data_IF_458233234072
#
_entry.id   IF_458233234072
#
_cell.length_a   1.000
_cell.length_b   1.000
_cell.length_c   1.000
_cell.angle_alpha   90.00
_cell.angle_beta   90.00
_cell.angle_gamma   90.00
#
_symmetry.space_group_name_H-M   'P 1'
#
loop_
_entity.id
_entity.type
_entity.pdbx_description
1 polymer ?
#
# COMPACT_ATOMS: atom_id res chain seq x y z
N UNK A 1 10.44 21.07 33.36
CA UNK A 1 9.66 19.66 32.93
C UNK A 1 10.51 19.43 31.67
N UNK A 2 11.43 19.46 30.96
CA UNK A 2 11.65 19.11 29.34
C UNK A 2 11.20 17.69 29.14
N UNK A 3 10.18 17.77 28.40
CA UNK A 3 9.93 16.22 27.87
C UNK A 3 10.97 16.03 27.41
N UNK A 4 11.57 14.90 27.34
CA UNK A 4 12.66 14.01 26.52
C UNK A 4 11.91 13.62 25.17
N UNK A 5 12.22 13.73 24.33
CA UNK A 5 11.66 13.54 23.23
C UNK A 5 11.96 11.81 23.25
N UNK A 6 10.89 11.19 22.83
CA UNK A 6 10.91 9.77 22.81
C UNK A 6 11.89 9.15 21.26
N UNK A 7 12.67 8.61 21.51
CA UNK A 7 13.31 8.28 20.12
C UNK A 7 11.98 8.02 19.17
N UNK A 8 11.84 8.51 17.73
CA UNK A 8 11.50 8.23 16.52
C UNK A 8 11.61 6.48 16.16
N UNK A 9 10.19 5.85 16.72
CA UNK A 9 10.26 4.19 16.48
C UNK A 9 10.15 4.01 14.61
N UNK A 10 10.83 3.71 14.41
CA UNK A 10 11.05 3.59 12.95
C UNK A 10 10.60 2.26 12.19
N UNK A 11 9.96 2.16 11.32
CA UNK A 11 10.03 0.78 10.61
C UNK A 11 11.08 -0.01 10.43
N UNK A 12 10.69 -1.28 10.77
CA UNK A 12 12.04 -2.31 10.23
C UNK A 12 12.33 -2.66 8.70
N UNK A 13 10.67 -2.20 8.22
CA UNK A 13 11.16 -2.68 6.75
C UNK A 13 10.61 -0.93 5.72
N UNK A 14 10.95 -1.00 4.94
CA UNK A 14 10.24 0.35 3.10
C UNK A 14 10.16 -0.96 2.52
N UNK A 15 8.81 -0.56 1.80
CA UNK A 15 8.55 -0.87 0.44
C UNK A 15 9.34 -0.66 -0.85
N UNK A 16 9.63 -1.10 -1.20
CA UNK A 16 10.70 -0.80 -2.65
C UNK A 16 9.37 -0.54 -3.85
N UNK A 17 9.60 -0.44 -5.41
CA UNK A 17 8.83 -0.72 -6.08
C UNK A 17 7.69 -2.00 -6.12
N UNK A 18 6.19 -1.68 -6.70
CA UNK A 18 5.49 -2.30 -6.65
C UNK A 18 5.46 -2.69 -8.45
N UNK A 19 5.62 -4.05 -9.15
CA UNK A 19 5.28 -4.41 -10.28
C UNK A 19 4.13 -5.04 -10.45
N UNK A 20 3.43 -4.22 -11.65
CA UNK A 20 1.99 -4.95 -11.88
C UNK A 20 2.49 -5.14 -13.76
N UNK A 21 1.69 -6.03 -13.41
CA UNK A 21 1.16 -6.66 -15.26
C UNK A 21 -0.13 -5.84 -15.82
N UNK A 22 0.30 -4.84 -16.72
CA UNK A 22 -1.10 -5.03 -16.90
C UNK A 22 -1.56 -4.86 -18.69
N UNK A 23 -2.35 -4.63 -18.88
CA UNK A 23 -3.69 -5.12 -20.65
C UNK A 23 -3.15 -3.99 -22.01
N UNK A 24 -2.84 -2.59 -21.00
CA UNK A 24 -2.74 -1.57 -21.96
C UNK A 24 -1.67 -0.53 -21.23
N UNK A 25 -0.66 -0.83 -21.82
CA UNK A 25 0.34 0.35 -21.51
C UNK A 25 0.35 1.54 -21.46
N UNK A 26 -0.45 2.41 -22.22
CA UNK A 26 -0.73 3.58 -22.91
C UNK A 26 -1.55 3.83 -21.98
N UNK A 27 -3.14 2.98 -21.92
CA UNK A 27 -3.99 3.52 -20.73
C UNK A 27 -3.52 3.58 -19.15
N UNK A 28 -2.95 2.58 -18.64
CA UNK A 28 -1.97 2.79 -17.46
C UNK A 28 -0.95 3.45 -17.33
N UNK A 29 -0.09 4.24 -18.23
CA UNK A 29 0.59 5.58 -18.29
C UNK A 29 -0.26 6.73 -18.21
N UNK A 30 -1.29 6.80 -19.01
CA UNK A 30 -2.74 7.75 -18.81
C UNK A 30 -2.86 8.08 -17.53
N UNK A 31 -2.95 6.81 -16.73
CA UNK A 31 -3.63 7.04 -15.38
C UNK A 31 -2.56 7.20 -14.17
N UNK A 32 -1.20 6.20 -14.05
CA UNK A 32 -0.06 6.09 -13.11
C UNK A 32 0.61 7.57 -13.51
N UNK A 33 1.45 7.84 -14.98
CA UNK A 33 2.00 8.92 -15.16
C UNK A 33 0.72 10.79 -15.17
N UNK A 34 -0.24 9.62 -15.85
CA UNK A 34 -0.83 11.78 -16.11
C UNK A 34 -1.92 11.65 -14.90
N UNK A 35 -2.56 11.04 -14.02
CA UNK A 35 -3.38 11.19 -13.16
C UNK A 35 -3.00 11.11 -12.24
N UNK A 36 -2.60 9.70 -11.86
CA UNK A 36 -1.44 9.84 -10.44
C UNK A 36 -0.68 10.96 -9.76
N UNK A 37 -0.04 10.97 -11.06
CA UNK A 37 1.08 12.30 -11.30
C UNK A 37 3.09 11.53 -10.67
N UNK A 38 2.71 10.30 -10.92
CA UNK A 38 4.25 9.59 -11.51
C UNK A 38 5.20 9.82 -12.27
N UNK A 39 6.25 10.42 -12.40
CA UNK A 39 6.81 10.29 -13.03
C UNK A 39 7.81 9.43 -14.08
N UNK A 40 8.22 9.38 -15.36
CA UNK A 40 8.88 8.25 -16.25
C UNK A 40 10.16 8.74 -15.64
N UNK A 41 10.67 7.45 -15.41
CA UNK A 41 12.23 7.48 -14.76
C UNK A 41 12.95 6.63 -15.59
N UNK A 42 12.51 5.47 -16.40
CA UNK A 42 13.05 4.99 -17.43
C UNK A 42 12.63 3.76 -18.02
N UNK A 43 12.54 3.42 -19.25
CA UNK A 43 12.06 2.13 -19.84
C UNK A 43 13.07 0.65 -19.68
N UNK A 44 12.45 0.10 -19.87
CA UNK A 44 13.36 -1.18 -20.23
C UNK A 44 13.33 -2.20 -21.46
N UNK A 45 14.88 -3.11 -21.46
CA UNK A 45 14.68 -3.49 -23.08
C UNK A 45 13.29 -4.51 -23.36
N UNK A 46 12.72 -4.91 -21.95
CA UNK A 46 11.26 -5.69 -22.20
C UNK A 46 10.32 -4.91 -22.40
N UNK A 47 10.16 -3.85 -22.59
CA UNK A 47 9.13 -2.89 -22.73
C UNK A 47 8.60 -2.62 -21.30
N UNK A 48 9.02 -2.95 -19.98
CA UNK A 48 8.66 -2.42 -19.02
C UNK A 48 8.35 -1.09 -18.56
N UNK A 49 7.99 -0.43 -17.88
CA UNK A 49 7.77 1.40 -17.43
C UNK A 49 7.99 1.23 -16.00
N UNK A 50 9.34 2.22 -16.07
CA UNK A 50 9.33 2.61 -14.34
C UNK A 50 9.01 4.14 -14.17
N UNK A 51 8.22 3.99 -12.86
CA UNK A 51 7.48 5.28 -12.66
C UNK A 51 8.00 5.44 -11.22
N UNK A 52 7.81 6.78 -10.35
CA UNK A 52 8.16 7.26 -9.36
C UNK A 52 8.05 8.82 -9.07
N UNK A 53 8.88 9.05 -8.07
CA UNK A 53 9.26 10.47 -7.93
C UNK A 53 10.52 10.81 -8.38
N UNK A 54 11.14 11.88 -8.06
CA UNK A 54 12.42 12.71 -8.36
C UNK A 54 13.87 11.44 -7.52
N UNK A 55 13.55 11.05 -6.75
CA UNK A 55 14.32 10.01 -5.18
C UNK A 55 13.99 9.07 -5.61
N UNK A 56 12.66 8.38 -6.07
CA UNK A 56 12.91 6.41 -5.97
C UNK A 56 11.49 6.35 -7.21
N UNK A 57 12.28 4.99 -7.48
CA UNK A 57 10.95 4.51 -7.92
C UNK A 57 9.83 3.89 -7.50
N UNK A 58 8.58 3.83 -7.89
CA UNK A 58 7.38 4.19 -6.76
C UNK A 58 6.62 2.14 -7.70
N UNK A 59 6.69 2.44 -8.88
CA UNK A 59 6.06 1.73 -9.78
C UNK A 59 6.46 0.97 -10.79
N UNK A 60 6.77 -0.49 -11.31
CA UNK A 60 7.13 -0.79 -12.50
C UNK A 60 5.87 -1.50 -13.26
N UNK A 61 5.34 -1.10 -14.76
CA UNK A 61 4.75 -1.45 -15.35
C UNK A 61 4.72 -2.62 -16.69
N UNK A 62 4.39 -3.33 -16.86
CA UNK A 62 4.86 -4.64 -17.41
C UNK A 62 3.20 -5.12 -18.30
N UNK A 63 3.81 -4.68 -19.50
CA UNK A 63 2.85 -5.01 -20.59
C UNK A 63 2.66 -6.45 -20.96
N UNK A 64 1.35 -6.76 -21.35
CA UNK A 64 1.53 -8.21 -22.03
C UNK A 64 0.14 -9.30 -21.33
N UNK A 65 -0.18 -8.37 -20.45
CA UNK A 65 -1.68 -9.15 -19.91
C UNK A 65 -2.50 -8.69 -21.03
N UNK A 66 -3.57 -9.88 -21.29
CA UNK A 66 -4.82 -10.09 -22.07
C UNK A 66 -6.24 -9.93 -21.52
N UNK A 67 -6.20 -10.03 -19.99
CA UNK A 67 -7.66 -10.19 -19.73
C UNK A 67 -7.16 -8.92 -18.46
N UNK A 68 -8.23 -7.88 -17.81
CA UNK A 68 -8.12 -6.71 -16.97
C UNK A 68 -8.14 -8.02 -15.26
N UNK A 69 -8.07 -7.47 -14.27
CA UNK A 69 -7.73 -7.82 -12.95
C UNK A 69 -9.28 -8.31 -13.10
N UNK A 70 -9.85 -9.55 -12.25
CA UNK A 70 -10.63 -10.77 -11.90
C UNK A 70 -10.86 -10.52 -10.84
N UNK A 71 -12.24 -10.10 -10.01
CA UNK A 71 -12.82 -10.56 -8.65
C UNK A 71 -12.64 -12.20 -8.60
N UNK A 72 -12.52 -12.70 -6.71
CA UNK A 72 -12.74 -14.21 -6.56
C UNK A 72 -11.41 -14.36 -6.50
N UNK A 73 -10.38 -13.97 -6.58
CA UNK A 73 -8.77 -14.93 -7.12
C UNK A 73 -7.98 -13.97 -5.65
N UNK A 74 -7.03 -14.32 -5.38
CA UNK A 74 -6.10 -13.86 -4.57
C UNK A 74 -5.14 -12.79 -4.93
N UNK A 75 -4.52 -11.85 -4.30
CA UNK A 75 -3.66 -10.89 -5.15
C UNK A 75 -3.77 -9.52 -4.92
N UNK A 76 -3.17 -8.65 -5.52
CA UNK A 76 -3.69 -7.07 -4.88
C UNK A 76 -5.09 -6.85 -4.54
N UNK A 77 -5.47 -6.08 -2.95
CA UNK A 77 -6.48 -5.41 -3.17
C UNK A 77 -6.06 -3.77 -3.35
N UNK A 78 -4.94 -3.26 -2.55
CA UNK A 78 -4.17 -1.89 -2.97
C UNK A 78 -3.24 -1.99 -2.69
N UNK A 79 -2.09 -1.05 -3.40
CA UNK A 79 -1.09 -0.71 -3.26
C UNK A 79 -1.12 0.81 -2.68
N UNK A 80 -0.78 1.36 -1.52
CA UNK A 80 -0.72 3.19 -0.93
C UNK A 80 0.07 3.63 -0.76
N UNK A 81 0.01 4.60 -1.64
CA UNK A 81 0.96 5.94 -1.98
C UNK A 81 0.52 6.38 -1.25
N UNK A 82 1.62 6.70 -0.12
CA UNK A 82 1.58 7.76 0.92
C UNK A 82 2.27 8.88 0.63
N UNK A 83 1.24 10.13 0.83
CA UNK A 83 2.00 11.63 0.49
C UNK A 83 3.16 12.28 1.87
N UNK A 84 3.38 12.81 1.78
CA UNK A 84 4.27 13.81 2.82
C UNK A 84 3.58 14.86 3.52
N UNK A 85 2.95 15.66 2.93
CA UNK A 85 1.73 16.10 4.02
C UNK A 85 0.37 16.24 3.39
N UNK A 86 -0.71 17.66 4.59
CA UNK A 86 -1.80 17.73 4.29
C UNK A 86 -1.75 18.34 2.51
N UNK A 87 -0.79 19.07 2.14
CA UNK A 87 -0.59 20.07 1.35
C UNK A 87 -0.75 19.44 0.00
N UNK A 88 0.20 18.30 -0.05
CA UNK A 88 -0.14 17.09 -0.97
C UNK A 88 -1.05 16.19 -1.17
N UNK A 89 -1.63 15.71 -0.25
CA UNK A 89 -2.94 15.16 -0.32
C UNK A 89 -4.43 16.10 -0.43
N UNK A 90 -4.50 16.99 -0.39
CA UNK A 90 -4.96 18.24 -0.63
C UNK A 90 -4.87 18.71 -2.49
N UNK A 91 -3.87 18.54 -3.14
CA UNK A 91 -3.85 18.68 -4.20
C UNK A 91 -4.07 17.52 -5.41
N UNK A 92 -3.88 15.94 -4.73
CA UNK A 92 -4.44 15.17 -5.14
C UNK A 92 -5.53 14.74 -5.47
N UNK A 93 -6.60 15.44 -4.19
CA UNK A 93 -7.58 15.38 -4.44
C UNK A 93 -8.48 16.23 -5.43
N UNK A 94 -7.83 17.22 -5.28
CA UNK A 94 -8.00 18.54 -6.23
C UNK A 94 -8.27 18.40 -8.00
N UNK A 95 -7.02 17.38 -8.44
CA UNK A 95 -6.63 16.53 -9.40
C UNK A 95 -7.88 15.67 -9.40
N UNK A 96 -8.35 14.68 -8.64
CA UNK A 96 -9.02 13.98 -8.99
C UNK A 96 -10.32 14.24 -9.16
N UNK A 97 -10.70 15.55 -8.52
CA UNK A 97 -12.06 16.28 -8.59
C UNK A 97 -12.07 16.74 -10.29
N UNK A 98 -11.07 17.51 -10.82
CA UNK A 98 -10.89 18.21 -11.37
C UNK A 98 -11.13 17.02 -13.10
N UNK A 99 -10.68 16.09 -12.73
CA UNK A 99 -10.55 14.87 -13.58
C UNK A 99 -11.85 13.96 -13.71
N UNK A 100 -12.90 14.32 -12.85
CA UNK A 100 -13.83 13.58 -12.71
C UNK A 100 -13.87 12.50 -12.47
N UNK A 101 -12.34 12.27 -11.38
CA UNK A 101 -11.97 10.47 -11.24
C UNK A 101 -13.44 10.00 -10.32
N UNK A 102 -14.00 8.57 -10.48
CA UNK A 102 -14.55 7.85 -9.39
C UNK A 102 -13.42 7.18 -8.14
N UNK A 103 -13.97 7.99 -6.90
CA UNK A 103 -13.08 7.62 -5.86
C UNK A 103 -13.98 7.78 -4.53
N UNK A 104 -13.45 7.34 -4.15
CA UNK A 104 -13.55 7.12 -2.20
C UNK A 104 -12.73 7.85 -1.13
N UNK A 105 -12.99 8.55 -1.02
CA UNK A 105 -12.24 9.70 0.26
C UNK A 105 -13.08 8.89 1.69
N UNK A 106 -11.98 8.39 2.60
CA UNK A 106 -12.55 7.97 3.67
C UNK A 106 -11.62 8.19 5.02
N UNK A 107 -12.24 8.80 5.82
CA UNK A 107 -11.24 9.11 6.95
C UNK A 107 -10.96 7.93 8.14
N UNK A 108 -9.98 7.49 8.35
CA UNK A 108 -9.66 5.82 9.12
C UNK A 108 -8.94 6.61 10.89
N UNK A 109 -9.36 7.65 10.90
CA UNK A 109 -8.55 8.45 12.31
C UNK A 109 -6.98 8.40 11.99
N UNK A 110 -6.52 7.77 12.12
CA UNK A 110 -5.16 6.86 11.95
C UNK A 110 -4.69 7.58 10.40
N UNK A 111 -5.24 7.85 9.64
CA UNK A 111 -5.00 7.83 8.19
C UNK A 111 -6.17 8.68 7.52
N UNK A 112 -6.09 9.54 6.89
CA UNK A 112 -6.99 10.14 5.88
C UNK A 112 -6.50 9.48 4.16
N UNK A 113 -7.32 8.83 3.84
CA UNK A 113 -7.52 8.02 2.53
C UNK A 113 -8.12 8.47 0.89
N UNK A 114 -8.13 8.09 0.10
CA UNK A 114 -8.52 8.10 -1.18
C UNK A 114 -8.28 6.83 -1.81
N UNK A 115 -9.73 6.17 -2.06
CA UNK A 115 -9.27 4.83 -2.79
C UNK A 115 -9.94 5.18 -4.05
N UNK A 116 -9.27 4.79 -5.06
CA UNK A 116 -9.79 4.30 -6.48
C UNK A 116 -8.92 2.99 -7.30
N UNK A 117 -9.47 2.71 -8.35
CA UNK A 117 -8.92 1.26 -9.19
C UNK A 117 -8.28 2.18 -10.44
N UNK A 118 -7.06 1.54 -11.24
CA UNK A 118 -6.61 1.80 -11.80
C UNK A 118 -7.03 1.07 -13.34
N UNK A 119 -7.34 1.23 -14.53
CA UNK A 119 -7.63 0.84 -15.43
C UNK A 119 -7.90 -0.55 -15.71
N UNK A 120 -6.96 -1.48 -14.98
CA UNK A 120 -7.38 -2.55 -14.89
C UNK A 120 -8.51 -3.31 -14.06
N UNK A 121 -8.54 -2.63 -13.05
CA UNK A 121 -9.04 -2.89 -11.88
C UNK A 121 -8.35 -2.88 -10.61
N UNK A 122 -7.14 -2.69 -10.65
CA UNK A 122 -6.15 -2.56 -9.67
C UNK A 122 -6.51 -1.59 -8.77
N UNK A 123 -6.74 -1.97 -7.38
CA UNK A 123 -6.74 -0.95 -6.06
C UNK A 123 -5.54 0.07 -6.22
N UNK A 124 -5.57 1.13 -5.74
CA UNK A 124 -4.52 2.55 -5.08
C UNK A 124 -5.64 2.96 -4.14
N UNK A 125 -4.72 3.14 -3.11
CA UNK A 125 -5.10 4.18 -2.17
C UNK A 125 -4.27 5.56 -2.68
N UNK A 126 -4.09 6.53 -2.10
CA UNK A 126 -3.51 7.75 -1.55
C UNK A 126 -3.97 7.70 0.07
N UNK A 127 -2.79 8.06 0.50
CA UNK A 127 -3.01 8.09 2.05
C UNK A 127 -2.02 9.51 2.46
N UNK A 128 -2.84 9.85 3.10
CA UNK A 128 -1.84 10.50 4.57
C UNK A 128 -2.03 9.94 6.15
N UNK A 129 -0.99 9.49 6.59
CA UNK A 129 -0.67 9.17 7.57
C UNK A 129 -1.03 10.24 9.12
N UNK A 130 -1.68 9.85 10.09
CA UNK A 130 -2.50 10.70 11.35
C UNK A 130 -2.06 10.16 12.32
N UNK A 131 -1.51 9.19 12.90
CA UNK A 131 -1.34 8.65 13.77
C UNK A 131 -1.57 8.89 15.52
N UNK A 132 -1.27 10.74 15.52
CA UNK A 132 -1.12 11.49 16.74
C UNK A 132 -3.06 11.70 16.56
N UNK A 133 -3.85 11.67 15.63
CA UNK A 133 -5.32 11.55 16.09
C UNK A 133 -5.60 10.38 16.78
N UNK A 134 -5.25 9.48 17.01
CA UNK A 134 -5.78 8.24 17.76
C UNK A 134 -5.15 8.67 18.74
N UNK A 135 -6.32 8.43 19.68
CA UNK A 135 -5.95 8.12 21.16
C UNK A 135 -5.52 6.67 22.04
N UNK A 136 -6.86 5.82 21.47
CA UNK A 136 -6.83 4.40 21.54
C UNK A 136 -7.52 3.87 20.69
N UNK A 137 -7.04 2.23 20.33
CA UNK A 137 -8.08 1.83 19.06
C UNK A 137 -8.15 0.39 19.85
N UNK A 138 -8.57 -0.15 19.63
CA UNK A 138 -9.04 -1.47 19.92
C UNK A 138 -10.01 -2.65 19.50
N UNK A 139 -9.75 -3.70 19.17
CA UNK A 139 -10.46 -5.11 18.42
C UNK A 139 -11.77 -5.37 20.09
N UNK A 140 -12.94 -5.23 19.11
CA UNK A 140 -13.95 -5.53 20.06
C UNK A 140 -14.98 -6.85 18.83
N UNK A 141 -15.65 -7.84 19.53
CA UNK A 141 -16.81 -8.37 18.86
C UNK A 141 -17.81 -7.76 17.73
N UNK A 142 -17.83 -6.62 17.96
CA UNK A 142 -18.08 -5.72 16.89
C UNK A 142 -17.97 -4.54 15.88
N UNK A 143 -16.30 -5.13 15.69
CA UNK A 143 -15.89 -4.16 14.88
C UNK A 143 -14.80 -3.34 15.91
N UNK A 144 -13.92 -2.31 14.99
CA UNK A 144 -12.84 -1.36 15.87
C UNK A 144 -13.67 -0.57 16.86
N UNK A 145 -13.27 -0.28 17.87
CA UNK A 145 -13.27 0.87 18.59
C UNK A 145 -11.97 1.66 18.34
N UNK A 146 -12.58 2.81 18.08
CA UNK A 146 -11.49 4.28 17.85
C UNK A 146 -11.92 5.04 18.95
N UNK A 147 -11.05 5.58 20.18
CA UNK A 147 -11.38 6.78 20.77
C UNK A 147 -10.08 8.03 19.81
N UNK A 148 -10.49 8.72 19.19
CA UNK A 148 -9.73 9.80 18.76
C UNK A 148 -9.13 10.90 19.85
N UNK A 149 -7.55 11.63 19.48
CA UNK A 149 -7.71 12.55 20.56
C UNK A 149 -8.35 13.49 21.29
N UNK A 150 -9.76 13.69 20.90
CA UNK A 150 -10.58 14.37 21.44
C UNK A 150 -11.54 13.38 22.12
N UNK A 151 -10.91 12.49 22.38
CA UNK A 151 -12.12 11.55 23.00
C UNK A 151 -13.07 11.16 22.91
N UNK A 152 -13.09 11.31 21.34
CA UNK A 152 -14.32 11.01 20.26
C UNK A 152 -14.42 9.54 19.70
N UNK A 153 -15.40 8.80 19.75
CA UNK A 153 -15.66 7.53 19.43
C UNK A 153 -16.32 7.87 17.71
N UNK A 154 -15.28 6.75 17.25
CA UNK A 154 -15.31 7.01 15.72
C UNK A 154 -15.26 5.91 15.38
N UNK A 155 -15.70 5.51 13.96
CA UNK A 155 -15.87 4.11 13.40
C UNK A 155 -14.79 3.86 12.76
N UNK A 156 -13.94 4.72 12.57
CA UNK A 156 -12.49 4.92 11.81
C UNK A 156 -12.60 4.33 9.76
N UNK A 157 -14.03 4.65 9.65
CA UNK A 157 -14.62 4.15 8.12
C UNK A 157 -15.65 5.94 7.88
N UNK A 158 -15.53 7.00 8.52
CA UNK A 158 -16.46 8.18 8.15
C UNK A 158 -15.79 8.45 7.18
N UNK A 159 -16.90 9.90 6.71
CA UNK A 159 -16.57 10.37 5.39
C UNK A 159 -15.51 11.41 5.66
N UNK A 160 -14.51 11.67 4.41
CA UNK A 160 -13.38 12.23 4.78
C UNK A 160 -14.03 13.92 4.53
N UNK A 161 -13.63 14.91 5.32
CA UNK A 161 -13.96 15.97 5.56
C UNK A 161 -13.20 16.94 4.32
N UNK A 162 -13.71 16.86 3.22
CA UNK A 162 -13.41 17.50 2.28
C UNK A 162 -13.24 19.27 1.80
N UNK A 163 -13.58 19.84 3.02
CA UNK A 163 -13.51 21.10 3.52
C UNK A 163 -12.57 21.30 4.40
N UNK A 164 -11.79 20.61 5.32
CA UNK A 164 -10.84 20.76 5.89
C UNK A 164 -9.83 20.20 4.97
N UNK A 165 -9.65 18.99 4.44
CA UNK A 165 -8.69 18.67 3.35
C UNK A 165 -8.15 20.19 2.55
N UNK A 166 -9.58 20.20 2.04
CA UNK A 166 -8.84 21.70 0.75
C UNK A 166 -8.28 22.72 1.60
N UNK A 167 -8.52 23.39 2.87
CA UNK A 167 -8.05 24.25 3.61
C UNK A 167 -6.60 24.43 3.56
N UNK A 168 -6.16 23.09 3.39
CA UNK A 168 -4.47 22.71 3.24
C UNK A 168 -3.66 22.81 1.76
N UNK A 169 -4.92 23.32 0.44
CA UNK A 169 -3.95 23.61 -0.44
C UNK A 169 -3.58 25.05 -0.23
N UNK A 170 -2.38 24.62 -0.50
CA UNK A 170 -1.58 26.19 -0.73
C UNK A 170 -1.38 27.20 -1.83
N UNK A 171 -1.95 26.54 -3.15
CA UNK A 171 -2.07 27.38 -4.62
C UNK A 171 -2.91 26.66 -5.51
N UNK A 172 -2.77 26.81 -6.55
CA UNK A 172 -3.62 26.24 -8.04
C UNK A 172 -2.72 25.54 -8.56
N UNK A 173 -1.67 24.96 -7.86
CA UNK A 173 -0.91 23.75 -8.98
C UNK A 173 -1.02 22.36 -8.47
N UNK A 174 -2.14 22.00 -9.05
CA UNK A 174 -2.44 20.58 -8.64
C UNK A 174 -1.75 19.47 -10.01
N UNK A 175 -1.87 19.99 -10.80
CA UNK A 175 -1.15 19.28 -11.98
C UNK A 175 0.14 18.63 -11.87
N UNK A 176 0.92 19.24 -11.03
CA UNK A 176 2.39 18.83 -10.84
C UNK A 176 2.63 17.64 -10.50
N UNK A 177 3.84 17.21 -10.57
CA UNK A 177 3.82 15.58 -9.98
C UNK A 177 3.65 15.56 -8.78
N UNK A 178 3.89 14.49 -8.04
CA UNK A 178 3.84 14.14 -6.78
C UNK A 178 5.54 14.46 -6.38
N UNK A 179 5.58 15.30 -5.09
CA UNK A 179 6.77 15.49 -4.64
C UNK A 179 7.81 13.96 -4.22
N UNK A 180 9.02 14.71 -3.92
CA UNK A 180 10.04 13.74 -3.09
C UNK A 180 9.34 13.51 -1.73
N UNK A 181 9.60 12.48 -0.99
CA UNK A 181 9.01 11.98 0.19
C UNK A 181 7.86 11.16 0.23
N UNK A 182 7.13 11.24 -1.10
CA UNK A 182 6.49 10.20 -1.89
C UNK A 182 6.61 8.89 -1.31
N UNK A 183 6.16 7.95 -1.00
CA UNK A 183 6.59 6.19 -0.88
C UNK A 183 4.90 5.73 -0.91
N UNK A 184 5.74 4.34 -1.04
CA UNK A 184 4.62 3.23 -1.11
C UNK A 184 4.54 2.57 0.47
N UNK A 185 3.94 3.16 0.96
CA UNK A 185 3.40 3.25 2.13
C UNK A 185 2.84 1.81 3.09
N UNK A 186 2.50 0.85 2.39
CA UNK A 186 1.29 -0.22 2.77
C UNK A 186 1.14 -1.20 1.54
N UNK A 187 0.99 -2.37 1.68
CA UNK A 187 -0.23 -3.11 0.75
C UNK A 187 -0.65 -3.69 1.48
N UNK A 188 -1.89 -4.26 0.95
CA UNK A 188 -3.20 -5.01 1.10
C UNK A 188 -3.14 -5.59 0.44
N UNK A 189 -3.27 -6.92 0.48
CA UNK A 189 -3.54 -8.25 0.06
C UNK A 189 -4.67 -9.07 -0.05
N UNK A 190 -5.56 -9.70 -1.20
CA UNK A 190 -6.01 -10.86 -1.15
C UNK A 190 -5.91 -11.88 -0.69
N UNK A 191 -5.94 -12.90 0.33
CA UNK A 191 -5.30 -14.35 0.21
C UNK A 191 -6.70 -14.88 0.50
N UNK A 192 -6.02 -16.55 0.24
CA UNK A 192 -7.28 -17.86 0.71
C UNK A 192 -6.57 -17.88 1.90
N UNK A 193 -6.56 -17.84 2.68
CA UNK A 193 -6.22 -18.40 4.16
C UNK A 193 -5.46 -17.61 5.14
N UNK A 194 -6.42 -16.61 5.82
CA UNK A 194 -6.12 -15.58 6.64
C UNK A 194 -5.20 -16.00 7.92
N UNK A 195 -5.74 -17.21 8.28
CA UNK A 195 -4.88 -17.87 9.18
C UNK A 195 -3.00 -18.08 8.10
N UNK A 196 -3.24 -19.30 7.52
CA UNK A 196 -2.32 -19.39 7.00
C UNK A 196 -1.02 -18.16 6.52
N UNK A 197 -1.35 -17.02 5.81
CA UNK A 197 -0.91 -16.01 5.83
C UNK A 197 -0.23 -14.91 7.18
N UNK A 198 -0.96 -14.84 8.26
CA UNK A 198 -0.66 -14.56 9.36
C UNK A 198 0.55 -15.16 9.98
N UNK A 199 0.93 -16.29 10.04
CA UNK A 199 2.26 -17.10 9.93
C UNK A 199 3.39 -16.58 9.36
N UNK A 200 2.85 -17.05 8.04
CA UNK A 200 3.82 -16.49 7.08
C UNK A 200 4.17 -14.66 6.89
N UNK A 201 3.41 -13.64 7.22
CA UNK A 201 3.60 -12.29 7.21
C UNK A 201 4.54 -12.06 8.75
N UNK A 202 4.26 -12.73 9.52
CA UNK A 202 4.28 -12.12 11.19
C UNK A 202 5.65 -12.97 11.69
N UNK A 203 5.42 -14.99 11.58
CA UNK A 203 6.73 -15.31 11.81
C UNK A 203 7.82 -15.86 10.72
N UNK A 204 7.54 -15.72 9.89
CA UNK A 204 8.50 -15.76 8.62
C UNK A 204 8.95 -14.49 8.26
N UNK A 205 8.69 -13.54 8.09
CA UNK A 205 8.81 -11.70 7.50
C UNK A 205 8.95 -11.43 8.42
N UNK A 206 8.32 -11.47 9.96
CA UNK A 206 8.42 -10.54 11.28
C UNK A 206 8.14 -9.74 11.28
N UNK A 207 6.88 -9.15 10.41
CA UNK A 207 5.89 -8.32 11.10
C UNK A 207 4.95 -8.53 12.42
N UNK A 208 4.27 -7.56 12.76
CA UNK A 208 3.88 -7.50 14.21
C UNK A 208 2.37 -7.52 14.03
N UNK A 209 1.11 -8.37 14.43
CA UNK A 209 0.05 -8.45 14.84
C UNK A 209 -0.25 -6.82 14.63
N UNK A 210 -0.97 -6.48 14.17
CA UNK A 210 -1.57 -4.85 14.78
C UNK A 210 -3.45 -5.28 15.00
N UNK A 211 -4.15 -5.44 14.34
CA UNK A 211 -5.55 -5.86 14.29
C UNK A 211 -5.49 -7.13 13.78
N UNK A 212 -6.46 -8.01 14.09
CA UNK A 212 -7.74 -9.34 13.96
C UNK A 212 -8.82 -8.77 13.83
N UNK A 213 -9.47 -8.61 12.12
CA UNK A 213 -10.86 -8.74 12.06
C UNK A 213 -11.24 -9.76 11.61
N UNK A 214 -11.11 -11.09 12.12
CA UNK A 214 -11.13 -12.72 11.44
C UNK A 214 -10.81 -12.82 9.87
N UNK A 215 -11.67 -11.95 9.49
CA UNK A 215 -11.85 -12.23 7.91
C UNK A 215 -10.60 -11.45 6.63
N UNK A 216 -9.56 -11.06 7.65
CA UNK A 216 -8.21 -10.30 7.83
C UNK A 216 -7.25 -9.47 8.96
N UNK A 217 -6.56 -9.33 8.70
CA UNK A 217 -5.08 -8.73 9.44
C UNK A 217 -4.53 -7.85 9.12
N UNK A 218 -4.39 -6.66 10.03
CA UNK A 218 -3.52 -6.18 9.62
C UNK A 218 -2.11 -5.89 10.55
N UNK A 219 -0.74 -5.75 10.44
CA UNK A 219 0.80 -5.79 10.75
C UNK A 219 1.18 -4.57 10.70
N UNK A 220 1.92 -4.45 11.44
CA UNK A 220 2.96 -2.95 11.73
C UNK A 220 4.54 -3.74 11.84
N UNK A 221 5.50 -2.87 11.34
CA UNK A 221 6.92 -2.78 11.46
C UNK A 221 7.50 -1.92 12.33
N UNK A 222 7.21 -2.41 13.70
CA UNK A 222 7.45 -1.51 14.69
C UNK A 222 7.37 -0.25 14.96
N UNK A 223 7.14 0.72 13.82
CA UNK A 223 6.60 2.02 13.45
C UNK A 223 5.90 2.78 14.26
N UNK A 224 5.43 4.01 13.99
CA UNK A 224 4.51 4.77 14.60
C UNK A 224 2.78 3.98 13.94
N UNK A 225 3.00 3.87 12.91
CA UNK A 225 1.89 3.67 11.69
C UNK A 225 1.50 2.04 11.75
N UNK A 226 0.21 1.86 12.30
CA UNK A 226 -0.16 -0.05 12.70
C UNK A 226 -0.53 -0.37 11.57
N UNK A 227 -0.36 -0.19 10.08
CA UNK A 227 -1.23 -0.47 8.59
C UNK A 227 -0.08 -0.68 7.92
N UNK A 228 1.65 -1.36 8.03
CA UNK A 228 2.48 -1.28 6.49
C UNK A 228 2.06 -2.46 5.84
N UNK A 229 1.14 -3.65 6.72
CA UNK A 229 0.90 -4.83 5.51
C UNK A 229 -0.61 -5.17 6.05
N UNK A 230 -1.48 -5.37 4.86
CA UNK A 230 -2.69 -6.38 5.19
C UNK A 230 -2.89 -7.36 3.97
N UNK A 231 -3.55 -8.25 5.44
CA UNK A 231 -4.74 -9.47 4.09
C UNK A 231 -5.69 -9.64 4.76
N UNK A 232 -6.20 -9.91 3.74
CA UNK A 232 -8.29 -10.29 3.92
C UNK A 232 -8.49 -11.67 3.00
N UNK A 233 -9.70 -12.09 3.52
CA UNK A 233 -10.04 -13.11 2.37
C UNK A 233 -11.25 -12.64 1.69
N UNK A 234 -11.48 -11.35 1.61
CA UNK A 234 -12.79 -10.97 1.11
C UNK A 234 -13.09 -11.41 -0.32
N UNK A 235 -12.23 -12.00 -1.44
CA UNK A 235 -12.36 -12.80 -2.56
C UNK A 235 -12.76 -13.45 -2.17
N UNK A 236 -12.72 -14.67 -0.93
CA UNK A 236 -13.08 -15.61 -0.77
C UNK A 236 -12.57 -16.82 -0.54
N UNK A 237 -12.72 -17.59 1.04
CA UNK A 237 -11.88 -18.48 1.27
C UNK A 237 -11.57 -19.20 0.43
N UNK A 238 -10.12 -19.79 0.31
CA UNK A 238 -9.52 -20.33 -0.85
C UNK A 238 -9.40 -19.89 -1.70
N UNK A 239 -9.46 -18.78 -1.86
CA UNK A 239 -9.20 -17.66 -3.70
C UNK A 239 -7.66 -18.40 -3.88
N UNK A 240 -7.22 -18.73 -5.29
CA UNK A 240 -6.13 -18.43 -5.87
C UNK A 240 -5.54 -17.45 -6.60
N UNK A 241 -4.20 -17.34 -7.08
CA UNK A 241 -4.17 -16.52 -8.34
C UNK A 241 -4.70 -16.78 -9.16
N UNK A 242 -5.21 -15.53 -9.78
CA UNK A 242 -5.53 -15.56 -11.41
C UNK A 242 -5.04 -16.14 -12.40
N UNK A 243 -6.02 -16.63 -13.15
CA UNK A 243 -5.59 -17.25 -14.79
C UNK A 243 -4.01 -16.28 -15.30
N UNK A 244 -2.88 -17.13 -15.59
CA UNK A 244 -2.01 -16.21 -16.37
C UNK A 244 -2.49 -15.40 -17.53
N UNK A 245 -1.87 -14.57 -18.01
CA UNK A 245 -2.07 -13.27 -18.44
C UNK A 245 -3.19 -12.32 -17.94
N UNK A 246 -3.43 -12.68 -16.96
CA UNK A 246 -4.58 -11.69 -15.82
C UNK A 246 -3.75 -10.11 -15.77
N UNK A 247 -4.32 -9.22 -15.62
CA UNK A 247 -3.54 -7.80 -15.28
C UNK A 247 -3.38 -8.63 -13.65
N UNK A 248 -2.53 -8.10 -12.95
CA UNK A 248 -2.53 -8.02 -11.78
C UNK A 248 -0.79 -8.07 -11.10
N UNK A 249 -1.00 -8.49 -9.57
CA UNK A 249 0.40 -8.11 -9.04
C UNK A 249 1.37 -9.12 -9.49
N UNK A 250 2.73 -8.25 -9.86
CA UNK A 250 3.56 -9.47 -10.67
C UNK A 250 4.61 -10.04 -9.40
N UNK A 251 4.56 -8.30 -8.27
CA UNK A 251 5.92 -8.74 -7.07
C UNK A 251 5.95 -7.08 -6.54
N UNK A 252 5.96 -7.16 -5.23
CA UNK A 252 6.38 -5.83 -4.32
C UNK A 252 7.85 -6.32 -3.93
N UNK A 253 8.31 -4.90 -3.66
CA UNK A 253 10.06 -5.16 -2.83
C UNK A 253 9.75 -5.10 -1.27
N UNK A 254 10.39 -5.65 -0.34
CA UNK A 254 10.49 -5.22 0.75
C UNK A 254 11.75 -5.47 1.00
N UNK A 255 12.38 -4.11 1.65
CA UNK A 255 14.00 -3.48 2.39
C UNK A 255 13.42 -3.75 3.75
N UNK A 256 14.44 -4.30 4.00
CA UNK A 256 14.92 -4.45 5.47
C UNK A 256 15.80 -3.30 5.88
N UNK A 257 15.83 -3.22 7.48
CA UNK A 257 16.75 -2.12 7.61
C UNK A 257 18.16 -2.53 7.96
N UNK A 258 17.60 -3.71 8.10
CA UNK A 258 19.32 -4.37 8.12
C UNK A 258 19.59 -6.19 7.43
N UNK A 259 20.73 -6.55 7.23
CA UNK A 259 20.90 -8.02 6.45
C UNK A 259 20.63 -9.23 8.16
N UNK A 260 20.91 -9.07 8.86
CA UNK A 260 20.44 -10.00 9.66
C UNK A 260 18.97 -9.97 9.94
N UNK A 261 18.34 -9.06 9.47
CA UNK A 261 16.66 -9.25 9.86
C UNK A 261 16.11 -10.18 8.20
N UNK A 262 16.80 -9.19 6.71
CA UNK A 262 16.92 -10.42 6.23
C UNK A 262 16.97 -11.67 5.78
N UNK A 263 18.20 -12.18 6.46
CA UNK A 263 18.79 -13.12 6.47
C UNK A 263 18.11 -14.64 7.37
N UNK A 264 16.96 -13.67 8.77
CA UNK A 264 16.67 -14.11 9.37
C UNK A 264 15.16 -14.87 8.66
N UNK A 265 14.41 -14.32 7.99
CA UNK A 265 13.55 -13.81 7.08
C UNK A 265 14.19 -14.54 6.54
N UNK A 266 14.86 -14.78 5.55
CA UNK A 266 14.98 -15.68 4.11
C UNK A 266 15.48 -17.02 4.72
N UNK A 267 15.78 -17.31 5.96
CA UNK A 267 16.26 -18.86 6.27
C UNK A 267 14.53 -18.84 6.93
N UNK A 268 13.78 -18.58 7.07
CA UNK A 268 12.25 -18.68 7.93
C UNK A 268 11.64 -19.49 6.52
N UNK A 269 11.63 -18.76 5.89
CA UNK A 269 10.63 -18.69 4.29
C UNK A 269 11.15 -19.90 3.82
N UNK A 270 12.78 -20.68 3.95
CA UNK A 270 13.42 -22.20 3.27
C UNK A 270 14.06 -21.34 1.73
N UNK A 271 13.10 -21.69 0.81
CA UNK A 271 13.18 -21.48 -0.87
C UNK A 271 12.56 -20.16 -0.97
N UNK A 272 13.67 -19.22 -1.41
CA UNK A 272 13.73 -18.02 -1.66
C UNK A 272 14.67 -17.76 -2.91
N UNK A 273 14.84 -18.27 -4.16
CA UNK A 273 15.83 -17.90 -5.31
C UNK A 273 15.97 -16.31 -5.30
N UNK A 274 17.23 -16.42 -6.06
CA UNK A 274 18.05 -15.06 -6.34
C UNK A 274 16.65 -14.44 -7.73
N UNK A 275 16.83 -13.17 -7.32
CA UNK A 275 16.01 -12.25 -8.53
C UNK A 275 16.73 -10.97 -8.20
N UNK A 276 17.12 -10.21 -9.47
CA UNK A 276 17.76 -8.98 -10.10
C UNK A 276 17.90 -8.04 -8.48
N UNK A 277 16.67 -7.94 -8.06
CA UNK A 277 16.16 -6.95 -7.14
C UNK A 277 16.37 -7.55 -5.58
N UNK A 278 16.92 -8.81 -5.50
CA UNK A 278 17.41 -9.39 -4.02
C UNK A 278 16.50 -10.93 -4.26
N UNK A 279 15.22 -11.19 -3.34
CA UNK A 279 15.29 -12.94 -3.38
C UNK A 279 13.51 -13.03 -3.36
N UNK A 280 13.06 -13.94 -4.34
CA UNK A 280 11.62 -13.96 -4.56
C UNK A 280 10.82 -14.92 -3.69
N UNK A 281 10.24 -14.22 -2.75
CA UNK A 281 9.22 -15.41 -2.46
C UNK A 281 7.56 -15.63 -2.54
N UNK A 282 7.23 -16.75 -1.82
CA UNK A 282 5.70 -16.19 -2.18
C UNK A 282 4.99 -16.84 -0.42
N UNK A 283 3.44 -16.18 -0.67
CA UNK A 283 2.71 -16.37 0.72
C UNK A 283 2.07 -17.49 0.43
N UNK A 284 1.24 -17.93 1.39
CA UNK A 284 0.40 -19.58 0.96
C UNK A 284 -0.57 -19.35 0.28
N UNK A 285 -0.90 -17.98 -0.33
CA UNK A 285 -1.81 -17.48 -1.53
C UNK A 285 -0.88 -17.49 -3.14
N UNK A 286 -0.18 -16.94 -2.76
CA UNK A 286 1.13 -17.04 -4.12
C UNK A 286 1.18 -15.83 -4.31
N UNK A 287 1.24 -15.05 -3.31
CA UNK A 287 1.47 -13.42 -3.43
C UNK A 287 2.96 -13.33 -3.40
N UNK A 288 3.57 -12.84 -5.00
CA UNK A 288 4.33 -12.84 -5.13
C UNK A 288 5.28 -11.16 -4.13
N UNK A 289 6.53 -11.44 -3.41
CA UNK A 289 7.36 -9.96 -3.02
C UNK A 289 9.10 -10.29 -3.34
N UNK A 290 9.29 -9.78 -3.18
CA UNK A 290 11.04 -10.05 -3.01
C UNK A 290 12.05 -8.65 -2.06
N UNK A 291 12.30 -9.73 -1.48
CA UNK A 291 12.83 -9.32 0.09
C UNK A 291 14.32 -8.81 -0.46
N UNK A 292 14.89 -7.89 0.35
CA UNK A 292 16.30 -7.17 0.31
C UNK A 292 16.91 -6.31 0.99
N UNK A 293 17.85 -6.00 1.60
CA UNK A 293 18.23 -5.16 2.61
C UNK A 293 19.17 -3.67 2.07
#
# INVERSE_FOLDING_TARGET
MTKTAQPTQTDFVTFGPVHLNVTDLGQSLAFWRDLVGLQSRADTDDGAVLLGTDDDTLLVLHPGATSPARRGHAGLYHLAIHLPNEAEFARVLVRLFERRTMMSPTDHVMSKAIYLDDPDGLGLEFTLETPERVRSMRMTPMGPEIIDADGQRRSGRDPLDLREVLGHLPDREWERPLPVGTTIGHMHLHVGDVRAGQRFYRDALGFLDANDFGSGIDFHADGRFKHRMAINVWQGEGAVQPPAGTAALRHFVIRYDTDERLQAALAAVGDAPSHPEGHLVRDPSGNAMVLTS
#
